data_IF_870985936293
#
_entry.id   IF_870985936293
#
_cell.length_a   1.000
_cell.length_b   1.000
_cell.length_c   1.000
_cell.angle_alpha   90.00
_cell.angle_beta   90.00
_cell.angle_gamma   90.00
#
_symmetry.space_group_name_H-M   'P 1'
#
loop_
_entity.id
_entity.type
_entity.pdbx_description
1 polymer ?
#
# COMPACT_ATOMS: atom_id res chain seq x y z
N UNK A 1 26.08 -7.30 8.50
CA UNK A 1 25.66 -5.67 8.63
C UNK A 1 25.06 -5.20 8.12
N UNK A 2 25.30 -5.61 6.58
CA UNK A 2 25.00 -4.48 4.71
C UNK A 2 23.45 -4.42 4.97
N UNK A 3 22.73 -6.40 5.60
CA UNK A 3 21.29 -6.16 5.38
C UNK A 3 20.41 -5.43 6.89
N UNK A 4 20.64 -5.34 7.40
CA UNK A 4 20.42 -4.50 8.26
C UNK A 4 19.46 -2.95 8.01
N UNK A 5 20.37 -2.17 7.02
CA UNK A 5 19.71 -1.06 6.32
C UNK A 5 18.48 -1.09 5.35
N UNK A 6 18.36 -2.12 4.71
CA UNK A 6 17.26 -2.49 4.14
C UNK A 6 16.01 -2.69 4.94
N UNK A 7 16.18 -3.89 6.06
CA UNK A 7 15.13 -4.28 6.79
C UNK A 7 14.70 -3.28 7.32
N UNK A 8 15.68 -2.59 8.44
CA UNK A 8 15.18 -1.65 8.78
C UNK A 8 13.97 -0.14 8.26
N UNK A 9 14.41 0.17 7.18
CA UNK A 9 13.31 1.14 5.74
C UNK A 9 12.24 0.34 5.53
N UNK A 10 12.15 -1.34 5.66
CA UNK A 10 11.20 -2.11 5.53
C UNK A 10 10.32 -2.40 6.44
N UNK A 11 10.75 -2.07 7.87
CA UNK A 11 10.01 -2.33 9.03
C UNK A 11 9.06 -1.34 9.05
N UNK A 12 10.03 -0.10 8.64
CA UNK A 12 9.52 1.43 8.85
C UNK A 12 8.31 1.59 7.47
N UNK A 13 8.35 1.16 7.01
CA UNK A 13 7.30 0.94 6.17
C UNK A 13 6.17 0.03 6.61
N UNK A 14 6.21 -1.02 6.86
CA UNK A 14 4.68 -1.58 7.48
C UNK A 14 4.34 -1.02 8.88
N UNK A 15 5.35 -0.46 9.84
CA UNK A 15 5.25 0.50 10.62
C UNK A 15 4.35 1.55 10.35
N UNK A 16 4.75 2.50 9.72
CA UNK A 16 3.45 3.25 8.61
C UNK A 16 2.48 3.23 8.42
N UNK A 17 2.38 1.60 8.10
CA UNK A 17 1.09 1.48 7.80
C UNK A 17 0.05 0.61 8.90
N UNK A 18 0.92 0.40 9.67
CA UNK A 18 0.00 0.09 10.56
C UNK A 18 -0.57 1.35 11.73
N UNK A 19 0.67 2.38 11.96
CA UNK A 19 0.18 3.41 12.42
C UNK A 19 -0.97 4.47 11.53
N UNK A 20 -0.76 4.21 10.30
CA UNK A 20 -2.09 4.52 9.21
C UNK A 20 -3.52 4.37 9.45
N UNK A 21 -3.50 2.44 10.32
CA UNK A 21 -5.03 2.14 9.90
C UNK A 21 -5.63 2.42 11.88
N UNK A 22 -4.32 2.70 12.89
CA UNK A 22 -4.41 3.27 14.08
C UNK A 22 -5.04 5.07 13.69
N UNK A 23 -4.34 5.56 13.21
CA UNK A 23 -4.54 6.49 13.12
C UNK A 23 -6.12 7.35 12.37
N UNK A 24 -6.57 6.38 11.53
CA UNK A 24 -7.79 6.28 10.74
C UNK A 24 -8.63 5.44 11.76
N UNK A 25 -8.42 4.78 12.81
CA UNK A 25 -9.19 3.85 13.84
C UNK A 25 -10.00 5.14 15.11
N UNK A 26 -9.27 6.27 14.97
CA UNK A 26 -9.27 7.66 15.50
C UNK A 26 -9.49 8.40 14.67
N UNK A 27 -10.24 8.33 13.68
CA UNK A 27 -10.96 9.45 12.59
C UNK A 27 -9.89 10.70 12.13
N UNK A 28 -8.52 10.45 12.37
CA UNK A 28 -7.52 11.23 11.91
C UNK A 28 -7.20 10.53 10.60
N UNK A 29 -7.93 10.86 9.77
CA UNK A 29 -7.31 10.50 7.97
C UNK A 29 -6.39 11.09 7.69
N UNK A 30 -6.34 12.28 7.94
CA UNK A 30 -5.38 13.17 7.32
C UNK A 30 -4.20 12.58 7.89
N UNK A 31 -3.95 12.41 8.74
CA UNK A 31 -2.51 11.93 9.50
C UNK A 31 -2.69 10.25 8.93
N UNK A 32 -3.71 9.48 8.57
CA UNK A 32 -3.72 8.24 8.62
C UNK A 32 -2.87 8.17 6.64
N UNK A 33 -3.56 8.96 6.03
CA UNK A 33 -2.70 9.40 4.67
C UNK A 33 -1.88 9.84 4.35
N UNK A 34 -1.06 10.66 5.60
CA UNK A 34 0.52 11.38 5.95
C UNK A 34 1.57 9.78 5.87
N UNK A 35 0.33 8.79 6.70
CA UNK A 35 1.58 8.01 6.74
C UNK A 35 1.50 6.95 5.68
N UNK A 36 0.53 6.68 5.43
CA UNK A 36 1.08 5.92 4.17
C UNK A 36 1.85 6.35 3.04
N UNK A 37 2.08 7.99 2.27
CA UNK A 37 2.89 8.18 2.29
C UNK A 37 4.24 8.88 2.63
N UNK A 38 4.44 8.39 3.85
CA UNK A 38 6.20 8.09 4.42
C UNK A 38 6.05 6.72 4.61
N UNK A 39 4.93 5.90 4.26
CA UNK A 39 5.47 4.33 3.67
C UNK A 39 6.18 4.26 2.81
N UNK A 40 5.53 4.78 1.76
CA UNK A 40 5.63 5.21 0.20
C UNK A 40 7.56 5.39 0.55
N UNK A 41 7.59 6.52 1.31
CA UNK A 41 9.00 7.02 1.13
C UNK A 41 10.12 5.92 1.59
N UNK A 42 9.76 5.00 2.81
CA UNK A 42 10.66 4.20 3.44
C UNK A 42 10.87 2.60 2.33
N UNK A 43 9.51 2.63 1.66
CA UNK A 43 9.74 1.27 0.19
C UNK A 43 10.54 1.52 -0.96
N UNK A 44 10.55 3.19 -0.94
CA UNK A 44 11.64 3.65 -2.16
C UNK A 44 13.25 3.78 -1.65
N UNK A 45 12.90 3.89 -0.34
CA UNK A 45 14.29 4.09 0.35
C UNK A 45 15.19 2.64 0.48
N UNK A 46 14.40 1.42 0.69
CA UNK A 46 15.07 0.15 0.93
C UNK A 46 15.21 -0.57 -0.45
N UNK A 47 14.30 -0.31 -1.38
CA UNK A 47 14.65 -1.00 -2.57
C UNK A 47 16.11 -0.27 -3.37
N UNK A 48 15.99 1.26 -2.92
CA UNK A 48 17.01 1.69 -3.52
C UNK A 48 18.22 1.31 -2.84
N UNK A 49 18.57 1.34 -1.68
CA UNK A 49 19.64 0.88 -0.51
C UNK A 49 19.86 -1.09 -0.73
N UNK A 50 19.21 -1.50 -0.95
CA UNK A 50 18.91 -3.10 -1.24
C UNK A 50 20.03 -3.08 -2.47
N UNK A 51 19.93 -2.70 -3.68
CA UNK A 51 20.31 -2.22 -4.97
C UNK A 51 22.12 -1.80 -5.10
N UNK A 52 21.95 -0.50 -4.15
CA UNK A 52 23.69 0.02 -4.08
C UNK A 52 24.38 -0.86 -3.35
N UNK A 53 23.84 -1.62 -2.29
CA UNK A 53 24.20 -2.63 -0.96
C UNK A 53 24.46 -3.93 -1.81
N UNK A 54 23.97 -4.77 -2.77
CA UNK A 54 24.35 -5.43 -3.55
C UNK A 54 24.06 -6.87 -2.75
N UNK A 55 23.39 -6.19 -1.96
CA UNK A 55 22.25 -7.39 -0.77
C UNK A 55 21.03 -7.88 -1.16
N UNK A 56 20.29 -7.85 -2.38
CA UNK A 56 19.37 -8.17 -2.41
C UNK A 56 18.77 -10.04 -2.12
N UNK A 57 18.92 -10.26 -1.16
CA UNK A 57 18.23 -11.40 -0.19
C UNK A 57 16.85 -11.50 -0.89
N UNK A 58 16.73 -13.18 -0.57
CA UNK A 58 15.14 -13.31 -1.09
C UNK A 58 14.38 -13.30 0.30
N UNK A 59 14.65 -13.10 1.70
CA UNK A 59 14.15 -12.80 3.00
C UNK A 59 13.94 -11.41 2.53
N UNK A 60 14.44 -10.70 2.36
CA UNK A 60 14.25 -9.25 2.26
C UNK A 60 13.22 -8.44 0.94
N UNK A 61 13.37 -9.75 -0.23
CA UNK A 61 12.15 -8.77 -0.97
C UNK A 61 10.60 -9.73 -0.54
N UNK A 62 10.47 -10.81 0.70
CA UNK A 62 9.50 -11.49 0.76
C UNK A 62 9.02 -10.40 1.90
N UNK A 63 9.95 -9.99 2.62
CA UNK A 63 9.96 -8.68 3.90
C UNK A 63 8.87 -7.70 3.52
N UNK A 64 9.57 -7.21 2.10
CA UNK A 64 9.42 -6.34 1.17
C UNK A 64 7.93 -6.31 0.78
N UNK A 65 7.67 -7.17 0.10
CA UNK A 65 6.40 -7.35 -0.51
C UNK A 65 5.37 -7.87 0.59
N UNK A 66 5.48 -7.90 1.78
CA UNK A 66 4.80 -8.12 2.91
C UNK A 66 4.13 -7.04 3.47
N UNK A 67 5.25 -6.17 3.69
CA UNK A 67 5.08 -4.28 4.04
C UNK A 67 3.99 -3.46 3.43
N UNK A 68 4.52 -4.01 1.80
CA UNK A 68 3.45 -3.47 0.83
C UNK A 68 2.34 -3.68 1.05
N UNK A 69 2.05 -5.14 0.94
CA UNK A 69 0.31 -5.76 1.16
C UNK A 69 -0.12 -5.21 2.40
N UNK A 70 0.37 -5.16 3.87
CA UNK A 70 -0.26 -4.28 4.73
C UNK A 70 -0.34 -2.91 4.37
N UNK A 71 0.81 -2.05 4.03
CA UNK A 71 0.70 -0.44 4.35
C UNK A 71 0.02 0.23 2.71
N UNK A 72 -0.15 -0.93 1.56
CA UNK A 72 -0.11 -0.27 0.45
C UNK A 72 -2.03 -0.50 -0.28
N UNK A 73 -1.95 -2.08 0.52
CA UNK A 73 -3.23 -2.53 0.42
C UNK A 73 -4.27 -2.32 1.45
N UNK A 74 -3.71 -3.09 2.66
CA UNK A 74 -4.48 -3.09 3.94
C UNK A 74 -5.23 -1.95 4.04
N UNK A 75 -4.13 -0.70 4.24
CA UNK A 75 -4.15 -0.17 5.64
C UNK A 75 -4.76 0.97 4.35
N UNK A 76 -4.58 1.35 2.91
CA UNK A 76 -5.51 2.24 2.15
C UNK A 76 -6.78 1.82 2.18
N UNK A 77 -7.14 0.40 2.11
CA UNK A 77 -8.33 0.16 2.15
C UNK A 77 -9.12 0.18 3.30
N UNK A 78 -8.53 0.35 4.68
CA UNK A 78 -9.42 0.52 5.41
C UNK A 78 -9.61 2.11 5.98
N UNK A 79 -8.80 2.97 5.18
CA UNK A 79 -8.36 4.39 5.07
C UNK A 79 -9.83 4.34 4.15
N UNK A 80 -9.45 4.41 2.92
CA UNK A 80 -11.01 4.54 2.27
C UNK A 80 -12.52 3.88 2.59
N UNK A 81 -12.45 3.61 3.36
CA UNK A 81 -13.65 2.32 3.80
C UNK A 81 -14.22 3.67 4.88
N UNK A 82 -13.28 4.03 5.56
CA UNK A 82 -13.41 4.87 6.68
C UNK A 82 -14.30 5.86 6.60
N UNK A 83 -12.98 6.45 5.47
CA UNK A 83 -13.29 8.30 5.50
C UNK A 83 -14.69 8.16 4.30
N UNK A 84 -15.25 7.11 3.81
CA UNK A 84 -16.23 7.39 1.97
C UNK A 84 -16.95 6.21 2.06
N UNK A 85 -16.54 5.26 2.20
CA UNK A 85 -17.23 3.77 2.18
C UNK A 85 -18.46 3.47 3.02
N UNK A 86 -18.10 4.32 4.17
CA UNK A 86 -19.25 3.45 5.28
C UNK A 86 -20.19 4.13 5.62
N UNK A 87 -20.97 5.11 4.46
CA UNK A 87 -21.58 5.57 3.94
C UNK A 87 -22.97 4.28 3.62
N UNK A 88 -22.02 3.52 2.79
CA UNK A 88 -23.03 2.30 2.22
C UNK A 88 -22.57 1.06 3.08
N UNK A 89 -22.96 1.53 4.00
CA UNK A 89 -22.23 -0.28 5.78
C UNK A 89 -21.93 -0.94 4.72
N UNK A 90 -22.14 -2.21 4.99
CA UNK A 90 -21.35 -3.08 4.74
C UNK A 90 -21.46 -3.67 3.42
N UNK A 91 -22.14 -2.96 2.71
CA UNK A 91 -21.87 -2.92 0.44
C UNK A 91 -20.50 -2.34 0.35
N UNK A 92 -20.27 -1.43 1.63
CA UNK A 92 -19.18 -0.57 1.28
C UNK A 92 -17.60 -0.82 1.51
N UNK A 93 -18.14 -1.94 2.25
CA UNK A 93 -16.86 -2.66 2.57
C UNK A 93 -16.28 -3.75 1.06
N UNK A 94 -17.06 -4.25 0.35
CA UNK A 94 -16.83 -5.08 -0.63
C UNK A 94 -16.12 -4.22 -1.47
N UNK A 95 -15.74 -2.93 -2.04
CA UNK A 95 -14.70 -2.23 -2.62
C UNK A 95 -13.67 -2.28 -2.48
N UNK A 96 -13.85 -2.54 -1.24
CA UNK A 96 -12.30 -2.25 -0.04
C UNK A 96 -11.60 -3.25 -0.15
N UNK A 97 -12.16 -4.61 0.90
CA UNK A 97 -11.64 -5.86 0.72
C UNK A 97 -11.26 -6.11 -0.75
N UNK A 98 -11.85 -6.24 -2.05
CA UNK A 98 -11.40 -6.42 -3.30
C UNK A 98 -10.14 -6.20 -3.60
N UNK A 99 -9.79 -4.58 -3.55
CA UNK A 99 -8.81 -3.67 -4.01
C UNK A 99 -7.68 -4.54 -2.62
N UNK A 100 -8.04 -4.51 -1.80
CA UNK A 100 -6.50 -5.30 -1.01
C UNK A 100 -6.08 -6.50 -1.31
N UNK A 101 -7.33 -7.52 -1.81
CA UNK A 101 -7.18 -8.91 -2.62
C UNK A 101 -6.56 -8.64 -3.73
N UNK A 102 -7.14 -8.37 -4.69
CA UNK A 102 -6.09 -7.96 -6.16
C UNK A 102 -5.06 -7.32 -5.77
N UNK A 103 -4.71 -6.46 -5.06
CA UNK A 103 -3.48 -6.07 -4.99
C UNK A 103 -2.18 -6.80 -4.28
N UNK A 104 -2.91 -7.84 -3.27
CA UNK A 104 -1.49 -8.82 -3.14
C UNK A 104 -1.73 -9.98 -3.75
N UNK A 105 -2.53 -10.55 -4.93
CA UNK A 105 -2.69 -11.25 -5.90
C UNK A 105 -1.60 -10.67 -7.19
N UNK A 106 -1.93 -9.76 -7.18
CA UNK A 106 -0.69 -8.94 -7.85
C UNK A 106 0.52 -9.14 -8.05
N UNK A 107 0.50 -8.40 -6.59
CA UNK A 107 2.20 -8.72 -6.18
C UNK A 107 2.72 -10.09 -6.01
N UNK A 108 1.89 -10.81 -5.54
CA UNK A 108 2.13 -12.87 -5.74
C UNK A 108 2.53 -12.61 -7.18
N UNK A 109 2.07 -12.93 -7.67
CA UNK A 109 2.12 -13.19 -9.75
C UNK A 109 3.45 -11.99 -9.62
N UNK A 110 3.84 -10.91 -9.45
CA UNK A 110 4.90 -9.79 -9.86
C UNK A 110 5.72 -10.45 -9.47
N UNK A 111 6.18 -11.37 -8.21
CA UNK A 111 7.17 -11.92 -7.55
C UNK A 111 7.29 -12.90 -8.17
N UNK A 112 6.34 -14.07 -8.52
CA UNK A 112 6.20 -15.30 -9.28
C UNK A 112 7.06 -14.99 -10.61
N UNK A 113 7.05 -14.09 -11.72
CA UNK A 113 7.05 -13.86 -12.65
C UNK A 113 8.49 -12.84 -13.23
N UNK A 114 9.23 -12.68 -12.04
CA UNK A 114 10.35 -11.79 -11.98
C UNK A 114 11.89 -12.20 -12.62
N UNK A 115 11.49 -13.71 -12.72
CA UNK A 115 12.64 -14.48 -13.67
C UNK A 115 12.55 -14.91 -15.36
N UNK A 116 10.95 -14.59 -15.78
CA UNK A 116 10.71 -14.93 -17.02
C UNK A 116 10.69 -13.85 -18.18
N UNK A 117 10.20 -12.80 -18.07
CA UNK A 117 9.89 -11.77 -18.92
C UNK A 117 10.59 -10.22 -18.56
N UNK A 118 11.93 -9.83 -18.76
CA UNK A 118 12.36 -8.33 -19.19
C UNK A 118 11.42 -7.61 -20.49
N UNK A 119 10.99 -6.89 -19.16
CA UNK A 119 10.59 -5.66 -20.39
C UNK A 119 9.07 -5.21 -20.39
N UNK A 120 8.19 -5.76 -19.34
CA UNK A 120 6.76 -5.40 -19.49
C UNK A 120 6.20 -4.80 -18.05
N UNK A 121 5.83 -3.88 -17.74
CA UNK A 121 4.98 -3.68 -16.28
C UNK A 121 3.66 -3.57 -17.23
N UNK A 122 2.94 -4.63 -16.40
CA UNK A 122 1.19 -5.12 -16.13
C UNK A 122 0.88 -4.26 -15.50
N UNK A 123 -0.04 -3.74 -15.34
CA UNK A 123 -0.48 -2.84 -14.62
C UNK A 123 0.01 -1.80 -13.49
N UNK A 124 -0.98 -0.85 -12.68
CA UNK A 124 -0.18 -0.38 -11.94
C UNK A 124 0.10 -0.90 -10.56
N UNK A 125 1.30 -0.43 -10.09
CA UNK A 125 2.35 -0.78 -8.90
C UNK A 125 1.31 -0.52 -7.15
N UNK A 126 0.83 -1.66 -6.56
CA UNK A 126 0.38 -1.68 -5.54
C UNK A 126 0.67 0.03 -4.46
N UNK A 127 1.85 0.23 -4.51
CA UNK A 127 2.31 1.75 -3.79
C UNK A 127 1.80 2.57 -4.57
N UNK A 128 1.40 3.04 -5.64
CA UNK A 128 0.85 4.10 -6.51
C UNK A 128 -0.64 4.14 -6.55
N UNK A 129 -1.41 2.63 -6.21
CA UNK A 129 -3.07 2.72 -5.77
C UNK A 129 -2.99 3.27 -4.43
N UNK A 130 -2.45 2.68 -2.95
CA UNK A 130 -2.20 3.52 -1.92
C UNK A 130 -1.80 4.58 -1.94
N UNK A 131 -0.94 5.33 -2.38
CA UNK A 131 -0.65 7.05 -2.84
C UNK A 131 -1.71 7.63 -3.26
N UNK A 132 -2.85 7.43 -4.07
CA UNK A 132 -3.97 7.73 -5.14
C UNK A 132 -5.08 7.76 -3.80
N UNK A 133 -5.24 6.49 -2.85
CA UNK A 133 -6.07 7.16 -1.99
C UNK A 133 -5.44 7.71 -0.82
N UNK A 134 -4.61 7.67 -0.56
CA UNK A 134 -4.09 8.90 0.43
C UNK A 134 -4.38 10.31 0.03
N UNK A 135 -3.65 10.60 -1.21
CA UNK A 135 -3.87 11.86 -1.37
C UNK A 135 -5.18 12.32 -1.73
N UNK A 136 -6.26 11.54 -1.75
CA UNK A 136 -7.15 11.41 -2.51
C UNK A 136 -8.15 11.94 -0.76
N UNK A 137 -7.31 11.52 0.10
CA UNK A 137 -8.02 11.48 1.64
C UNK A 137 -7.35 13.00 2.18
N UNK A 138 -6.09 13.05 1.87
CA UNK A 138 -5.73 14.71 2.29
C UNK A 138 -6.06 15.46 1.51
N UNK A 139 -6.58 15.45 0.55
CA UNK A 139 -7.31 16.48 -0.26
C UNK A 139 -8.19 16.65 0.14
N UNK A 140 -9.32 16.00 1.15
CA UNK A 140 -10.34 16.36 1.59
C UNK A 140 -11.53 16.96 0.96
N UNK A 141 -11.32 16.08 -0.40
CA UNK A 141 -12.54 15.99 -1.69
C UNK A 141 -13.84 14.86 -1.40
N UNK A 142 -14.69 15.06 -1.44
CA UNK A 142 -15.73 14.37 -1.42
C UNK A 142 -16.55 14.19 -2.58
N UNK A 143 -16.08 12.73 -2.79
CA UNK A 143 -17.01 12.23 -4.09
C UNK A 143 -18.39 11.01 -3.54
N UNK A 144 -18.93 10.90 -4.31
CA UNK A 144 -20.09 10.00 -4.16
C UNK A 144 -19.56 8.68 -3.66
N UNK A 145 -19.86 8.22 -2.65
CA UNK A 145 -19.28 6.71 -2.45
C UNK A 145 -19.52 5.28 -3.25
N UNK A 146 -21.09 5.72 -4.03
CA UNK A 146 -20.65 4.36 -5.24
C UNK A 146 -20.08 4.58 -6.96
N UNK A 147 -19.18 6.71 -7.20
CA UNK A 147 -18.31 6.72 -7.90
C UNK A 147 -17.09 6.00 -7.43
N UNK A 148 -16.59 6.16 -6.13
CA UNK A 148 -15.10 6.00 -5.37
C UNK A 148 -15.27 4.23 -5.48
N UNK A 149 -16.17 3.49 -5.06
CA UNK A 149 -16.41 2.21 -4.99
C UNK A 149 -15.85 1.47 -6.58
N UNK A 150 -16.50 1.75 -7.38
CA UNK A 150 -15.97 2.01 -9.04
C UNK A 150 -14.61 2.01 -9.18
N UNK A 151 -14.40 3.48 -8.76
CA UNK A 151 -13.06 4.29 -8.92
C UNK A 151 -11.70 2.78 -7.83
N UNK A 152 -11.95 2.64 -6.69
CA UNK A 152 -11.41 1.66 -6.08
C UNK A 152 -10.90 0.15 -6.69
N UNK A 153 -11.77 -0.22 -7.14
CA UNK A 153 -11.41 -1.61 -8.47
C UNK A 153 -11.30 -1.49 -9.60
N UNK A 154 -11.22 -0.47 -10.41
CA UNK A 154 -10.68 -0.41 -11.83
C UNK A 154 -9.35 -0.26 -11.33
#
# INVERSE_FOLDING_TARGET
MKNVIPCLFTSGNLSFGVLSMIMTLHGLYTWAGVCILLAMVCDACDGRSARALGVAGDFGKELDSLSDVVSFGAASAFLIYSYSLQSLGWIGAIPAIIYAALGGIRLARFNLNTGVIHGYFQGMPIPNGGCLIATYVISGAVLPAWLLAIFVVL
#
